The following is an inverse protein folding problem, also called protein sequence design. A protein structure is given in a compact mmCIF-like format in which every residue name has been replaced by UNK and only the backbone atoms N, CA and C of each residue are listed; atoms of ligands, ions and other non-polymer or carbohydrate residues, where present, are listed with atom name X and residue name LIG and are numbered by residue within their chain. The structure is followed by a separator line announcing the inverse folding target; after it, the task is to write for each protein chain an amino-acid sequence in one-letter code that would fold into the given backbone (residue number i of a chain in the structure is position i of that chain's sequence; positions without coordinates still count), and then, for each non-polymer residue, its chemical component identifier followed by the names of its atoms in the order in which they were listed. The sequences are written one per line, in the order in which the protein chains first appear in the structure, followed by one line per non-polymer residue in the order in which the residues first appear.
data_IF_520619343491
#
_entry.id   IF_520619343491
#
_cell.length_a   1.000
_cell.length_b   1.000
_cell.length_c   1.000
_cell.angle_alpha   90.00
_cell.angle_beta   90.00
_cell.angle_gamma   90.00
#
_symmetry.space_group_name_H-M   'P 1'
#
loop_
_entity.id
_entity.type
_entity.pdbx_description
1 polymer ?
#
# COMPACT_ATOMS: atom_id res chain seq x y z
N UNK A 1 42.77 6.77 5.85
CA UNK A 1 41.43 7.05 6.26
C UNK A 1 39.78 6.74 5.11
N UNK A 2 39.61 5.63 5.12
CA UNK A 2 38.27 5.27 4.17
C UNK A 2 37.22 5.97 4.62
N UNK A 3 36.84 6.97 3.62
CA UNK A 3 35.63 7.59 3.62
C UNK A 3 34.30 6.30 3.69
N UNK A 4 33.19 6.24 4.88
CA UNK A 4 32.27 5.22 4.49
C UNK A 4 31.63 5.81 3.93
N UNK A 5 31.63 5.14 2.26
CA UNK A 5 30.81 5.40 1.50
C UNK A 5 29.42 4.94 1.85
N UNK A 6 28.34 5.21 1.76
CA UNK A 6 27.30 4.93 1.65
C UNK A 6 26.85 3.85 1.11
N UNK A 7 26.22 2.45 1.57
CA UNK A 7 26.08 1.36 1.30
C UNK A 7 24.98 2.19 -0.02
N UNK A 8 25.08 1.28 -1.37
CA UNK A 8 24.40 1.80 -2.37
C UNK A 8 22.99 1.76 -2.25
N UNK A 9 22.58 0.37 -1.69
CA UNK A 9 21.18 0.18 -1.40
C UNK A 9 20.50 1.39 -0.89
N UNK A 10 20.74 1.91 0.09
CA UNK A 10 20.29 3.31 0.08
C UNK A 10 19.83 4.43 -0.57
N UNK A 11 20.54 4.78 -1.98
CA UNK A 11 20.16 5.47 -3.02
C UNK A 11 19.36 4.54 -3.82
N UNK A 12 19.12 3.41 -3.94
CA UNK A 12 18.17 1.96 -4.65
C UNK A 12 16.96 2.39 -3.73
N UNK A 13 17.12 2.46 -2.32
CA UNK A 13 15.44 2.72 -1.94
C UNK A 13 15.34 3.95 -2.14
N UNK A 14 15.90 5.10 -1.91
CA UNK A 14 15.44 6.33 -1.99
C UNK A 14 14.79 6.56 -3.18
N UNK A 15 15.52 5.81 -4.40
CA UNK A 15 14.76 5.90 -6.03
C UNK A 15 13.45 4.94 -6.04
N UNK A 16 13.68 3.85 -5.51
CA UNK A 16 11.88 3.15 -5.08
C UNK A 16 11.14 4.19 -4.25
N UNK A 17 11.51 4.56 -3.23
CA UNK A 17 10.45 5.27 -2.43
C UNK A 17 10.27 6.70 -3.22
N UNK A 18 10.68 7.26 -4.35
CA UNK A 18 9.99 8.09 -4.76
C UNK A 18 8.78 7.52 -5.97
N UNK A 19 9.46 6.62 -6.22
CA UNK A 19 8.65 5.45 -7.21
C UNK A 19 7.13 5.32 -7.02
N UNK A 20 7.61 4.90 -5.81
CA UNK A 20 6.25 4.17 -4.86
C UNK A 20 5.37 5.54 -4.20
N UNK A 21 5.92 6.63 -4.16
CA UNK A 21 5.51 8.00 -3.56
C UNK A 21 4.34 8.27 -4.73
N UNK A 22 4.96 8.43 -6.35
CA UNK A 22 4.06 8.23 -7.58
C UNK A 22 3.29 7.50 -7.97
N UNK A 23 3.40 5.68 -7.72
CA UNK A 23 2.68 5.05 -8.12
C UNK A 23 1.30 4.61 -7.15
N UNK A 24 1.57 5.02 -5.96
CA UNK A 24 0.88 4.63 -4.56
C UNK A 24 0.00 6.44 -4.11
N UNK A 25 0.78 7.45 -4.24
CA UNK A 25 0.40 8.51 -3.44
C UNK A 25 -0.47 9.34 -4.43
N UNK A 26 0.25 9.41 -5.93
CA UNK A 26 -0.79 10.15 -6.76
C UNK A 26 -1.82 9.73 -7.39
N UNK A 27 -1.60 8.22 -7.71
CA UNK A 27 -2.97 7.46 -8.43
C UNK A 27 -3.80 7.09 -7.47
N UNK A 28 -3.85 6.39 -6.13
CA UNK A 28 -4.69 6.19 -5.38
C UNK A 28 -5.18 7.24 -4.43
N UNK A 29 -4.40 8.46 -4.24
CA UNK A 29 -4.69 9.63 -3.05
C UNK A 29 -4.92 11.04 -3.85
N UNK A 30 -4.36 11.37 -4.94
CA UNK A 30 -4.39 12.18 -5.41
C UNK A 30 -5.71 12.52 -6.63
N UNK A 31 -6.27 10.92 -7.48
CA UNK A 31 -6.80 11.31 -8.46
C UNK A 31 -8.61 11.52 -8.13
N UNK A 32 -8.95 11.22 -6.80
CA UNK A 32 -9.78 11.60 -5.89
C UNK A 32 -10.41 13.63 -5.94
N UNK A 33 -9.47 14.05 -6.26
CA UNK A 33 -9.17 15.99 -6.37
C UNK A 33 -9.98 16.06 -7.62
N UNK A 34 -9.98 15.12 -8.57
CA UNK A 34 -10.65 15.39 -9.94
C UNK A 34 -12.10 15.42 -9.63
N UNK A 35 -12.77 14.58 -8.95
CA UNK A 35 -14.11 14.35 -8.79
C UNK A 35 -15.07 15.62 -9.02
N UNK A 36 -14.63 16.42 -8.16
CA UNK A 36 -15.68 17.57 -8.38
C UNK A 36 -15.75 18.47 -9.65
N UNK A 37 -14.93 18.48 -10.27
CA UNK A 37 -14.46 19.07 -11.37
C UNK A 37 -15.38 18.39 -12.89
N UNK A 38 -15.34 16.99 -12.54
CA UNK A 38 -16.05 15.76 -13.70
C UNK A 38 -17.67 15.78 -12.91
N UNK A 39 -18.31 16.17 -11.81
CA UNK A 39 -19.77 16.38 -11.17
C UNK A 39 -19.81 17.86 -11.95
N UNK A 40 -19.00 18.62 -11.71
CA UNK A 40 -19.67 20.18 -12.65
C UNK A 40 -19.57 20.39 -13.85
N UNK A 41 -18.60 19.47 -14.50
CA UNK A 41 -18.84 19.53 -15.96
C UNK A 41 -19.95 18.49 -16.94
N UNK A 42 -19.82 17.36 -16.19
CA UNK A 42 -20.64 16.44 -16.54
C UNK A 42 -22.29 16.06 -15.69
N UNK A 43 -22.01 16.87 -14.90
CA UNK A 43 -23.49 16.58 -14.28
C UNK A 43 -23.30 14.97 -13.48
N UNK A 44 -22.28 14.06 -13.51
CA UNK A 44 -22.12 12.94 -12.75
C UNK A 44 -22.22 12.88 -11.36
N UNK A 45 -23.53 11.81 -10.93
CA UNK A 45 -23.49 11.35 -9.65
C UNK A 45 -21.98 10.94 -8.85
N UNK A 46 -21.91 11.55 -7.71
CA UNK A 46 -20.80 11.32 -6.68
C UNK A 46 -20.37 9.28 -6.54
N UNK A 47 -21.85 8.66 -7.37
CA UNK A 47 -21.26 6.93 -7.33
C UNK A 47 -20.79 7.03 -8.38
N UNK A 48 -21.09 7.87 -9.72
CA UNK A 48 -20.78 7.25 -11.00
C UNK A 48 -19.18 8.17 -11.03
N UNK A 49 -18.85 9.17 -10.16
CA UNK A 49 -17.44 9.26 -10.56
C UNK A 49 -16.78 8.33 -9.44
N UNK A 50 -17.14 7.61 -8.53
CA UNK A 50 -16.43 7.16 -7.55
C UNK A 50 -16.34 5.02 -8.09
N UNK A 51 -17.37 4.80 -8.61
CA UNK A 51 -16.52 3.01 -9.13
C UNK A 51 -15.65 3.01 -9.76
N UNK A 52 -15.20 3.89 -10.86
CA UNK A 52 -13.80 3.10 -11.42
C UNK A 52 -12.84 3.23 -10.37
N UNK A 53 -12.85 3.68 -9.25
CA UNK A 53 -11.74 3.61 -8.23
C UNK A 53 -12.01 2.43 -7.26
N UNK A 54 -13.22 1.98 -7.39
CA UNK A 54 -13.37 0.86 -7.13
C UNK A 54 -13.13 -0.35 -7.99
N UNK A 55 -13.32 -0.10 -9.10
CA UNK A 55 -12.92 -1.30 -10.25
C UNK A 55 -11.25 -1.61 -10.05
N UNK A 56 -10.55 -0.05 -10.12
CA UNK A 56 -9.19 -0.04 -9.68
C UNK A 56 -8.18 -1.16 -8.73
N UNK A 57 -9.33 -1.41 -7.72
CA UNK A 57 -8.69 -2.00 -6.91
C UNK A 57 -8.97 -3.80 -7.03
N UNK A 58 -10.64 -4.24 -7.84
CA UNK A 58 -10.73 -5.03 -7.92
C UNK A 58 -9.45 -5.73 -9.37
N UNK A 59 -9.32 -4.98 -10.23
CA UNK A 59 -8.34 -4.98 -11.65
C UNK A 59 -7.11 -5.63 -10.81
N UNK A 60 -6.38 -4.38 -9.66
CA UNK A 60 -4.97 -4.70 -9.10
C UNK A 60 -5.06 -6.09 -8.30
N UNK A 61 -5.99 -6.69 -7.86
CA UNK A 61 -6.06 -8.07 -7.33
C UNK A 61 -6.27 -8.90 -8.37
N UNK A 62 -6.59 -8.64 -9.73
CA UNK A 62 -6.96 -9.76 -10.82
C UNK A 62 -5.37 -9.75 -11.56
N UNK A 63 -4.69 -8.37 -11.29
CA UNK A 63 -3.63 -8.78 -12.16
C UNK A 63 -2.35 -8.81 -11.68
N UNK A 64 -2.35 -9.02 -10.32
CA UNK A 64 -1.28 -8.65 -9.03
C UNK A 64 -0.86 -10.16 -9.34
N UNK A 65 -1.17 -11.67 -9.63
CA UNK A 65 -0.85 -12.62 -9.90
C UNK A 65 0.13 -12.69 -11.04
N UNK A 66 -0.54 -11.97 -11.86
CA UNK A 66 0.14 -12.65 -13.52
C UNK A 66 1.46 -11.83 -13.36
N UNK A 67 1.91 -10.05 -12.72
CA UNK A 67 2.50 -9.12 -12.45
C UNK A 67 3.83 -10.18 -11.42
N UNK A 68 3.20 -10.46 -10.71
CA UNK A 68 4.43 -11.33 -9.63
C UNK A 68 4.53 -12.40 -10.21
N UNK A 69 4.11 -12.64 -11.15
CA UNK A 69 4.73 -14.54 -12.03
C UNK A 69 5.58 -13.60 -13.05
N UNK A 70 5.37 -12.43 -14.18
CA UNK A 70 6.02 -12.26 -14.83
C UNK A 70 7.56 -11.33 -13.91
N UNK A 71 7.51 -11.11 -13.33
CA UNK A 71 8.54 -10.38 -12.55
C UNK A 71 9.85 -11.17 -12.12
N UNK A 72 8.98 -12.44 -11.77
CA UNK A 72 10.18 -13.83 -11.78
C UNK A 72 10.87 -14.49 -12.96
N UNK A 73 10.21 -14.17 -13.97
CA UNK A 73 10.58 -14.35 -15.51
C UNK A 73 11.13 -13.74 -16.33
N UNK A 74 10.42 -12.32 -16.19
CA UNK A 74 10.98 -11.13 -16.95
C UNK A 74 11.64 -10.13 -16.41
N UNK A 75 12.36 -9.37 -17.07
CA UNK A 75 13.16 -7.97 -16.23
C UNK A 75 12.34 -7.41 -15.75
N UNK A 76 12.52 -7.33 -14.52
CA UNK A 76 11.60 -6.23 -13.62
C UNK A 76 11.62 -4.69 -13.89
N UNK A 77 12.78 -4.61 -14.63
CA UNK A 77 13.28 -3.11 -14.99
C UNK A 77 11.87 -2.92 -16.14
N UNK A 78 12.17 -3.60 -17.20
CA UNK A 78 10.91 -3.84 -18.47
C UNK A 78 9.64 -3.58 -17.99
N UNK A 79 9.27 -4.23 -16.91
CA UNK A 79 7.90 -4.64 -16.51
C UNK A 79 7.60 -2.80 -15.94
N UNK A 80 8.34 -2.38 -14.88
CA UNK A 80 7.98 -1.44 -14.43
C UNK A 80 8.58 -0.15 -15.84
N UNK A 81 8.60 0.06 -16.64
CA UNK A 81 9.26 1.32 -17.68
C UNK A 81 7.70 0.99 -18.52
N UNK A 82 6.76 -0.19 -18.64
CA UNK A 82 6.14 -0.27 -19.18
C UNK A 82 4.71 0.23 -18.24
N UNK A 83 4.75 -0.21 -16.31
CA UNK A 83 4.00 -0.03 -16.11
C UNK A 83 4.10 2.07 -16.36
N UNK A 84 5.26 2.66 -16.31
CA UNK A 84 5.01 3.76 -16.20
C UNK A 84 4.56 4.41 -17.42
N UNK A 85 4.95 3.51 -18.58
CA UNK A 85 4.13 4.36 -19.60
C UNK A 85 2.65 4.11 -20.14
N UNK A 86 2.24 3.46 -19.00
CA UNK A 86 0.42 3.00 -18.98
C UNK A 86 -0.11 4.37 -17.88
N UNK A 87 0.68 4.49 -16.57
CA UNK A 87 0.54 5.60 -15.84
C UNK A 87 0.63 6.77 -16.78
N UNK A 88 1.42 7.41 -17.53
CA UNK A 88 1.23 8.71 -18.63
C UNK A 88 0.05 8.45 -19.35
N UNK A 89 -0.02 7.12 -20.18
CA UNK A 89 -1.18 7.07 -21.07
C UNK A 89 -2.56 7.02 -20.12
N UNK A 90 -2.54 6.50 -18.48
CA UNK A 90 -4.17 6.93 -17.76
C UNK A 90 -3.87 8.30 -17.70
N UNK A 91 -3.12 9.25 -17.37
CA UNK A 91 -3.03 10.45 -16.93
C UNK A 91 -3.85 11.38 -18.41
N UNK A 92 -3.28 11.06 -19.66
CA UNK A 92 -3.75 11.55 -21.21
C UNK A 92 -5.17 11.14 -21.20
N UNK A 93 -5.13 9.67 -20.67
CA UNK A 93 -6.88 9.65 -21.34
C UNK A 93 -7.62 10.20 -20.20
N UNK A 94 -7.13 10.43 -19.00
CA UNK A 94 -8.24 11.19 -17.90
C UNK A 94 -8.50 12.29 -18.85
N UNK A 95 -7.26 13.33 -18.84
CA UNK A 95 -7.74 14.66 -19.49
C UNK A 95 -8.64 14.60 -20.61
N UNK A 96 -8.71 13.66 -21.17
CA UNK A 96 -9.63 13.38 -22.23
C UNK A 96 -10.80 13.06 -22.29
N UNK A 97 -11.12 12.46 -21.42
CA UNK A 97 -12.86 11.38 -21.11
C UNK A 97 -13.87 12.56 -20.95
N UNK A 98 -14.78 11.98 -21.84
CA UNK A 98 -16.04 12.75 -22.20
C UNK A 98 -17.35 11.53 -21.73
N UNK A 99 -17.25 10.55 -20.86
CA UNK A 99 -17.88 9.53 -20.66
C UNK A 99 -17.43 8.42 -19.67
N UNK A 100 -18.55 7.99 -18.62
CA UNK A 100 -18.10 7.50 -17.41
C UNK A 100 -17.23 5.93 -18.35
N UNK A 101 -17.70 5.13 -19.62
CA UNK A 101 -17.23 4.36 -20.06
C UNK A 101 -15.86 4.86 -20.21
N UNK A 102 -14.93 5.60 -20.88
CA UNK A 102 -14.00 6.00 -21.05
C UNK A 102 -13.08 6.26 -19.42
N UNK A 103 -13.82 6.90 -18.35
CA UNK A 103 -13.53 7.06 -16.90
C UNK A 103 -13.02 5.35 -16.66
N UNK A 104 -13.61 4.81 -16.95
CA UNK A 104 -13.35 3.42 -16.27
C UNK A 104 -12.78 2.31 -17.32
N UNK A 105 -12.22 2.68 -18.44
CA UNK A 105 -10.90 2.30 -19.44
C UNK A 105 -9.73 3.26 -18.69
N UNK A 106 -9.77 4.52 -18.23
CA UNK A 106 -8.88 4.76 -17.94
C UNK A 106 -8.06 4.62 -16.16
N UNK A 107 -9.35 3.91 -15.34
CA UNK A 107 -8.88 3.83 -14.56
C UNK A 107 -8.36 1.93 -14.64
N UNK A 108 -8.76 1.10 -15.60
CA UNK A 108 -8.41 0.21 -16.09
C UNK A 108 -6.67 0.34 -16.53
N UNK A 109 -6.19 0.80 -16.97
CA UNK A 109 -5.17 1.53 -17.62
C UNK A 109 -3.72 1.99 -15.78
N UNK A 110 -4.58 2.69 -15.39
CA UNK A 110 -4.26 2.89 -14.26
C UNK A 110 -3.30 1.76 -13.41
N UNK A 111 -4.67 0.57 -13.33
CA UNK A 111 -4.22 -0.61 -12.49
C UNK A 111 -3.48 -1.24 -13.23
N UNK A 112 -3.12 -1.29 -14.43
CA UNK A 112 -2.04 -2.02 -14.89
C UNK A 112 -0.67 -1.28 -14.27
N UNK A 113 -0.99 -0.21 -14.75
CA UNK A 113 -0.30 0.96 -14.70
C UNK A 113 0.68 0.61 -13.59
N UNK A 114 0.06 0.76 -12.26
CA UNK A 114 0.28 0.91 -10.57
C UNK A 114 0.98 -0.86 -10.21
N UNK A 115 0.32 -1.63 -10.79
CA UNK A 115 0.21 -3.11 -10.95
C UNK A 115 1.79 -3.87 -11.18
N UNK A 116 2.24 -2.91 -12.22
CA UNK A 116 3.56 -3.19 -13.24
C UNK A 116 4.97 -2.40 -12.21
N UNK A 117 4.64 -1.19 -11.65
CA UNK A 117 5.63 -0.34 -11.37
C UNK A 117 5.25 0.10 -9.79
N UNK A 118 4.43 -0.64 -8.80
CA UNK A 118 4.30 -0.46 -7.92
C UNK A 118 4.91 -0.83 -7.20
N UNK A 119 4.12 -1.64 -5.86
CA UNK A 119 4.24 -1.74 -4.44
C UNK A 119 5.18 -3.45 -4.78
N UNK A 120 5.05 -4.13 -5.76
CA UNK A 120 5.41 -5.81 -6.09
C UNK A 120 6.78 -5.70 -6.67
N UNK A 121 7.13 -4.91 -7.72
CA UNK A 121 8.59 -4.81 -8.17
C UNK A 121 8.99 -3.87 -6.81
N UNK A 122 8.83 -3.08 -6.10
CA UNK A 122 9.69 -2.03 -5.18
C UNK A 122 10.08 -3.46 -3.65
N UNK A 123 8.62 -3.84 -3.26
CA UNK A 123 9.80 -4.80 -2.39
C UNK A 123 10.41 -5.89 -2.81
N UNK A 124 9.69 -6.94 -4.25
CA UNK A 124 11.33 -7.46 -4.62
C UNK A 124 12.63 -6.64 -4.86
N UNK A 125 12.75 -6.25 -5.34
CA UNK A 125 13.76 -4.89 -5.10
C UNK A 125 14.55 -4.87 -4.08
N UNK A 126 13.95 -4.35 -2.54
CA UNK A 126 14.37 -4.00 -1.43
C UNK A 126 14.65 -5.04 -0.41
N UNK A 127 13.85 -6.51 -1.06
CA UNK A 127 13.89 -7.55 -0.47
C UNK A 127 15.56 -8.21 -1.00
N UNK A 128 15.87 -8.19 -2.06
CA UNK A 128 16.94 -8.18 -3.12
C UNK A 128 18.59 -7.42 -2.30
N UNK A 129 18.56 -6.14 -1.67
CA UNK A 129 19.22 -5.34 -1.25
C UNK A 129 19.25 -5.27 0.11
N UNK A 130 18.22 -5.38 1.11
CA UNK A 130 18.27 -5.76 2.51
C UNK A 130 17.97 -6.71 2.88
N UNK A 131 18.47 -7.54 4.03
CA UNK A 131 18.20 -8.72 4.48
C UNK A 131 18.33 -8.20 6.37
N UNK A 132 19.34 -7.79 6.75
CA UNK A 132 19.26 -7.10 8.53
C UNK A 132 18.65 -6.20 8.86
N UNK A 133 18.38 -5.15 8.07
CA UNK A 133 17.98 -3.77 7.79
C UNK A 133 16.38 -3.93 7.06
N UNK A 134 15.77 -4.96 6.61
CA UNK A 134 14.77 -5.29 5.74
C UNK A 134 13.48 -4.33 5.81
N UNK A 135 13.39 -4.48 7.68
CA UNK A 135 11.90 -3.95 8.22
C UNK A 135 12.08 -2.85 8.39
N UNK A 136 13.41 -1.79 8.48
CA UNK A 136 13.67 -0.27 8.20
C UNK A 136 12.83 -0.29 6.70
N UNK A 137 14.22 -0.69 5.93
CA UNK A 137 13.94 -0.42 4.17
C UNK A 137 12.35 -0.33 3.68
N UNK A 138 11.73 -1.39 4.66
CA UNK A 138 10.07 -1.56 3.73
C UNK A 138 9.24 -0.26 4.64
N UNK A 139 9.88 -0.19 5.81
CA UNK A 139 9.02 1.35 6.69
C UNK A 139 9.25 2.06 6.04
N UNK A 140 10.36 2.57 5.74
CA UNK A 140 11.00 3.81 4.71
C UNK A 140 10.75 3.84 3.38
N UNK A 141 10.14 2.57 2.69
CA UNK A 141 9.72 2.57 1.22
C UNK A 141 8.21 2.84 1.56
N UNK A 142 7.16 2.44 2.57
CA UNK A 142 6.18 2.60 2.60
C UNK A 142 5.69 4.28 2.91
N UNK A 143 6.46 4.58 3.66
CA UNK A 143 6.11 6.76 4.07
C UNK A 143 5.67 6.91 2.60
N UNK A 144 6.61 6.51 1.58
CA UNK A 144 6.21 7.29 0.04
C UNK A 144 5.12 7.52 -0.24
N UNK A 145 3.69 6.21 -0.04
CA UNK A 145 2.72 6.47 -0.49
C UNK A 145 1.78 7.53 0.10
N UNK A 146 2.43 8.09 1.60
CA UNK A 146 1.70 8.84 2.46
C UNK A 146 2.26 10.25 2.19
N UNK A 147 3.55 10.32 2.03
CA UNK A 147 4.45 11.30 1.64
C UNK A 147 3.94 12.20 0.13
N UNK A 148 3.86 11.17 -1.21
CA UNK A 148 3.35 10.94 -1.82
C UNK A 148 1.68 11.92 -2.11
N UNK A 149 1.16 11.18 -1.56
CA UNK A 149 -0.17 11.43 -1.63
C UNK A 149 0.03 13.45 -0.60
N UNK A 150 0.41 13.43 0.20
CA UNK A 150 0.38 15.14 1.01
C UNK A 150 0.68 15.91 -0.56
N UNK A 151 2.27 15.73 -0.66
CA UNK A 151 2.73 16.67 -1.95
C UNK A 151 1.85 17.00 -3.07
N UNK A 152 1.74 15.77 -3.85
CA UNK A 152 0.94 15.90 -5.07
C UNK A 152 -0.42 16.30 -4.92
N UNK A 153 -1.09 15.82 -3.88
CA UNK A 153 -2.65 16.59 -3.61
C UNK A 153 -2.34 18.26 -3.07
N UNK A 154 -1.52 19.06 -2.80
CA UNK A 154 -1.12 20.45 -2.94
C UNK A 154 -0.77 20.92 -4.52
N UNK A 155 0.09 20.17 -5.17
CA UNK A 155 0.62 20.23 -6.39
C UNK A 155 -0.92 20.22 -7.38
N UNK A 156 -1.65 18.96 -7.85
CA UNK A 156 -3.02 19.04 -8.27
C UNK A 156 -3.44 19.97 -7.89
N UNK A 157 -3.93 20.45 -6.72
CA UNK A 157 -4.82 21.58 -5.93
C UNK A 157 -4.92 22.68 -6.64
N UNK A 158 -3.25 22.85 -6.60
CA UNK A 158 -3.14 24.48 -7.67
C UNK A 158 -3.15 24.25 -8.89
N UNK A 159 -2.65 23.13 -9.51
CA UNK A 159 -2.25 23.19 -11.04
C UNK A 159 -3.87 23.07 -11.77
N UNK A 160 -4.88 22.65 -10.58
CA UNK A 160 -6.61 22.69 -11.15
C UNK A 160 -6.75 23.91 -11.32
N UNK A 161 -6.65 25.00 -10.10
CA UNK A 161 -6.84 26.13 -10.38
C UNK A 161 -6.21 27.18 -10.93
N UNK A 162 -4.98 26.74 -11.55
CA UNK A 162 -4.65 27.91 -12.28
C UNK A 162 -4.26 27.47 -13.85
N UNK A 163 -4.89 26.29 -14.02
CA UNK A 163 -4.54 25.68 -15.69
C UNK A 163 -6.16 25.01 -15.85
N UNK A 164 -6.89 24.46 -14.88
CA UNK A 164 -7.85 23.70 -14.91
C UNK A 164 -7.45 22.28 -15.10
N UNK A 165 -8.35 21.38 -14.67
CA UNK A 165 -8.60 20.24 -14.53
C UNK A 165 -7.63 19.25 -15.60
N UNK A 166 -8.34 19.61 -16.59
CA UNK A 166 -7.36 18.94 -18.01
C UNK A 166 -6.09 19.06 -17.85
N UNK A 167 -5.65 20.39 -18.14
CA UNK A 167 -4.16 20.87 -18.27
C UNK A 167 -3.25 20.18 -16.50
N UNK A 168 -3.99 20.32 -15.53
CA UNK A 168 -3.44 19.69 -14.35
C UNK A 168 -2.72 17.83 -14.51
N UNK A 169 -3.92 17.25 -14.73
CA UNK A 169 -4.05 16.07 -15.23
C UNK A 169 -2.93 15.47 -16.03
N UNK A 170 -2.36 16.37 -17.38
CA UNK A 170 -1.10 16.05 -18.53
C UNK A 170 -0.31 16.50 -17.31
N UNK A 171 0.01 17.51 -16.83
CA UNK A 171 1.39 18.24 -16.02
C UNK A 171 1.45 17.03 -14.65
N UNK A 172 0.55 16.56 -14.10
CA UNK A 172 0.88 15.40 -13.48
C UNK A 172 1.76 13.98 -14.05
N UNK A 173 0.71 13.95 -15.43
CA UNK A 173 1.07 12.56 -16.02
C UNK A 173 2.71 12.86 -16.21
N UNK A 174 2.99 14.26 -16.99
CA UNK A 174 4.56 14.69 -17.28
C UNK A 174 5.52 13.96 -15.83
N UNK A 175 4.91 14.67 -15.06
CA UNK A 175 5.86 15.17 -13.78
C UNK A 175 5.85 13.57 -13.35
N UNK A 176 4.69 12.93 -13.19
CA UNK A 176 4.61 11.51 -12.68
C UNK A 176 5.81 10.83 -13.05
N UNK A 177 5.71 10.58 -14.27
CA UNK A 177 6.63 10.22 -15.68
C UNK A 177 7.89 10.13 -15.38
N UNK A 178 8.53 11.38 -15.21
CA UNK A 178 9.70 11.81 -15.01
C UNK A 178 10.24 11.59 -13.74
N UNK A 179 9.25 11.99 -12.49
CA UNK A 179 9.63 11.50 -11.39
C UNK A 179 10.25 10.10 -11.14
N UNK A 180 9.45 8.83 -11.68
CA UNK A 180 9.32 7.73 -11.79
C UNK A 180 10.80 7.53 -12.71
N UNK A 181 10.88 7.36 -14.10
CA UNK A 181 12.16 6.98 -15.07
C UNK A 181 13.53 7.58 -14.55
N UNK A 182 13.53 8.98 -14.25
CA UNK A 182 14.69 9.10 -13.58
C UNK A 182 15.33 8.38 -12.58
N UNK A 183 14.45 8.48 -11.26
CA UNK A 183 15.68 7.13 -10.05
C UNK A 183 15.62 5.98 -10.56
N UNK A 184 14.73 5.64 -11.89
CA UNK A 184 14.78 4.07 -12.47
C UNK A 184 15.69 3.58 -13.15
N UNK A 185 16.52 5.14 -14.13
CA UNK A 185 17.73 4.93 -15.25
C UNK A 185 19.00 5.02 -14.08
N UNK A 186 18.89 5.89 -13.16
CA UNK A 186 19.99 6.65 -12.23
C UNK A 186 20.59 5.51 -11.27
N UNK A 187 19.22 4.93 -10.35
CA UNK A 187 19.69 4.43 -9.30
C UNK A 187 19.26 3.08 -9.23
N UNK A 188 18.16 2.51 -9.47
CA UNK A 188 17.69 1.12 -9.56
C UNK A 188 17.93 0.27 -10.21
N UNK A 189 18.90 -0.29 -9.17
CA UNK A 189 20.03 -1.63 -9.68
C UNK A 189 18.91 -3.27 -8.98
N UNK A 190 18.88 -3.82 -10.16
CA UNK A 190 17.62 -5.08 -9.10
C UNK A 190 18.58 -5.93 -7.98
N UNK A 191 19.56 -6.38 -8.02
CA UNK A 191 20.59 -7.00 -7.51
C UNK A 191 22.11 -6.48 -7.06
N UNK A 192 22.47 -6.24 -5.96
CA UNK A 192 23.38 -6.15 -5.40
C UNK A 192 24.71 -6.49 -5.93
N UNK A 193 24.63 -7.76 -6.39
CA UNK A 193 25.57 -8.57 -7.37
C UNK A 193 25.91 -8.13 -8.18
N UNK A 194 25.00 -7.12 -9.15
CA UNK A 194 25.32 -6.24 -10.44
C UNK A 194 26.31 -4.99 -10.23
N UNK A 195 26.87 -4.83 -9.52
CA UNK A 195 27.53 -3.79 -8.76
C UNK A 195 28.94 -4.32 -7.73
N UNK A 196 28.63 -5.85 -7.38
CA UNK A 196 29.86 -6.27 -7.24
C UNK A 196 29.61 -6.14 -5.28
N UNK A 197 28.54 -5.96 -5.07
CA UNK A 197 28.20 -5.64 -3.78
C UNK A 197 27.25 -7.20 -3.11
N UNK A 198 27.38 -7.19 -1.82
CA UNK A 198 26.28 -8.30 -0.78
C UNK A 198 25.51 -6.99 -0.42
N UNK A 199 24.49 -7.76 -0.04
CA UNK A 199 23.10 -7.30 0.55
C UNK A 199 23.63 -6.57 2.27
N UNK A 200 23.06 -5.75 2.51
CA UNK A 200 23.12 -4.89 3.42
C UNK A 200 24.72 -4.16 3.49
N UNK A 201 25.46 -4.66 2.24
CA UNK A 201 27.13 -3.91 1.91
C UNK A 201 28.34 -4.89 2.84
N UNK A 202 27.57 -5.86 3.79
CA UNK A 202 28.15 -6.88 4.95
C UNK A 202 29.04 -7.74 3.93
N UNK A 203 30.75 -8.01 4.04
CA UNK A 203 31.89 -8.50 3.92
C UNK A 203 31.74 -10.55 3.98
N UNK A 204 30.71 -10.41 5.18
CA UNK A 204 31.41 -11.37 6.02
C UNK A 204 30.10 -12.01 6.16
N UNK A 205 29.31 -12.44 4.93
CA UNK A 205 28.35 -13.33 4.94
C UNK A 205 28.42 -14.53 4.20
N UNK A 206 30.02 -15.47 4.07
CA UNK A 206 29.83 -16.54 3.06
C UNK A 206 28.86 -17.29 3.35
N UNK A 207 28.38 -17.67 4.39
CA UNK A 207 27.63 -18.80 5.46
C UNK A 207 26.26 -18.75 4.87
N UNK A 208 25.62 -17.37 4.79
CA UNK A 208 24.34 -16.90 4.60
C UNK A 208 23.80 -16.77 2.95
N UNK A 209 24.87 -16.64 1.99
CA UNK A 209 24.51 -15.72 0.88
C UNK A 209 24.57 -17.21 0.20
N UNK A 210 24.90 -18.33 0.32
CA UNK A 210 24.60 -19.94 -0.33
C UNK A 210 23.43 -20.20 -0.50
N UNK A 211 22.88 -19.53 0.77
CA UNK A 211 21.47 -20.24 0.81
C UNK A 211 20.36 -19.16 0.20
N UNK A 212 20.44 -18.15 -0.36
CA UNK A 212 19.34 -17.67 -1.26
C UNK A 212 19.66 -17.98 -2.52
N UNK A 213 20.74 -18.17 -3.00
CA UNK A 213 20.62 -18.50 -4.78
C UNK A 213 20.00 -19.96 -5.07
N UNK A 214 20.31 -20.95 -3.49
CA UNK A 214 19.62 -22.21 -3.91
C UNK A 214 18.14 -23.08 -3.52
N UNK A 215 17.50 -21.84 -2.95
CA UNK A 215 15.93 -21.84 -2.65
C UNK A 215 15.52 -22.63 -3.64
N UNK A 216 15.13 -24.02 -4.03
CA UNK A 216 13.87 -24.09 -4.87
C UNK A 216 12.69 -23.54 -4.76
N UNK A 217 12.22 -22.44 -6.10
CA UNK A 217 11.09 -22.12 -5.89
C UNK A 217 9.93 -22.54 -5.49
N UNK A 218 9.55 -21.96 -4.70
CA UNK A 218 7.64 -22.66 -4.18
C UNK A 218 7.02 -22.93 -5.22
N UNK A 219 6.52 -24.73 -5.26
CA UNK A 219 5.17 -24.80 -6.33
C UNK A 219 3.62 -24.15 -5.52
N UNK A 220 2.78 -23.47 -6.51
CA UNK A 220 1.23 -23.71 -6.09
C UNK A 220 1.14 -24.48 -5.13
N UNK A 221 1.31 -26.23 -5.05
CA UNK A 221 0.84 -26.89 -4.57
C UNK A 221 1.36 -27.18 -3.19
N UNK A 222 2.16 -26.48 -3.07
CA UNK A 222 3.35 -26.64 -1.73
C UNK A 222 2.40 -25.45 -0.94
N UNK A 223 2.51 -24.36 -1.31
CA UNK A 223 1.56 -23.68 -0.86
C UNK A 223 0.60 -23.59 -0.82
N UNK A 224 -0.79 -24.29 -1.13
CA UNK A 224 -2.15 -24.17 -0.81
C UNK A 224 -1.90 -25.59 0.30
N UNK A 225 -0.74 -25.96 0.65
CA UNK A 225 -0.58 -27.53 1.47
C UNK A 225 -0.56 -26.64 3.18
N UNK A 226 0.25 -25.40 3.06
CA UNK A 226 0.57 -25.08 4.13
C UNK A 226 -0.41 -24.05 5.13
N UNK A 227 -0.49 -24.50 6.69
CA UNK A 227 -1.25 -24.24 7.41
C UNK A 227 -0.84 -22.33 7.38
N UNK A 228 0.26 -22.38 7.69
CA UNK A 228 0.59 -20.57 7.53
C UNK A 228 0.35 -19.95 6.37
N UNK A 229 0.08 -20.25 5.10
CA UNK A 229 -0.42 -20.00 3.78
C UNK A 229 -1.64 -19.69 4.51
N UNK A 230 -2.64 -20.43 4.91
CA UNK A 230 -4.12 -19.92 5.03
C UNK A 230 -4.20 -18.93 6.34
N UNK A 231 -3.71 -19.06 7.24
CA UNK A 231 -3.39 -18.07 8.78
C UNK A 231 -2.94 -16.65 8.25
N UNK A 232 -1.81 -16.88 7.02
CA UNK A 232 -1.42 -15.39 6.84
C UNK A 232 -2.27 -14.42 5.51
N UNK A 233 -3.25 -15.93 4.62
CA UNK A 233 -3.89 -15.00 3.94
C UNK A 233 -5.68 -14.41 5.13
N UNK A 234 -5.62 -15.27 5.65
CA UNK A 234 -6.64 -14.78 7.41
C UNK A 234 -6.08 -13.26 7.24
N UNK A 235 -5.00 -13.24 7.91
CA UNK A 235 -4.42 -12.45 9.03
C UNK A 235 -4.59 -10.72 7.93
N UNK A 236 -4.05 -10.77 6.79
CA UNK A 236 -3.90 -10.07 6.10
C UNK A 236 -5.07 -9.47 5.07
N UNK A 237 -5.89 -10.66 4.91
CA UNK A 237 -7.10 -9.91 4.27
C UNK A 237 -8.29 -9.65 4.84
N UNK A 238 -8.22 -10.06 6.72
CA UNK A 238 -9.06 -9.45 7.47
C UNK A 238 -8.37 -7.87 8.13
N UNK A 239 -7.28 -7.71 8.00
CA UNK A 239 -6.58 -6.21 8.20
C UNK A 239 -6.97 -5.38 7.12
N UNK A 240 -6.80 -5.95 5.79
CA UNK A 240 -6.78 -5.02 4.64
C UNK A 240 -8.37 -5.08 4.49
N UNK A 241 -9.51 -5.72 5.08
CA UNK A 241 -10.86 -5.71 5.04
C UNK A 241 -11.15 -4.33 5.79
N UNK A 242 -10.17 -4.35 6.96
CA UNK A 242 -10.35 -3.41 8.41
C UNK A 242 -9.96 -1.94 7.90
N UNK A 243 -8.94 -1.96 6.91
CA UNK A 243 -8.05 -0.55 6.81
C UNK A 243 -8.82 0.01 5.75
N UNK A 244 -8.99 -0.32 4.68
CA UNK A 244 -9.42 0.15 3.35
C UNK A 244 -10.74 0.64 3.56
N UNK A 245 -11.75 -0.76 4.16
CA UNK A 245 -13.34 0.03 4.87
C UNK A 245 -13.16 1.33 5.52
N UNK A 246 -12.69 1.23 6.45
CA UNK A 246 -12.40 2.55 7.12
C UNK A 246 -11.85 3.93 6.46
N UNK A 247 -10.82 3.76 5.91
CA UNK A 247 -9.87 4.75 4.90
C UNK A 247 -11.03 5.17 4.07
N UNK A 248 -11.93 4.40 3.29
CA UNK A 248 -12.47 4.52 2.14
C UNK A 248 -14.02 5.29 2.61
N UNK A 249 -14.56 5.08 4.18
CA UNK A 249 -15.65 5.79 4.75
C UNK A 249 -15.52 6.54 5.78
N UNK A 250 -14.06 6.90 5.86
CA UNK A 250 -13.91 7.57 7.25
C UNK A 250 -14.60 9.47 7.17
N UNK A 251 -14.62 9.84 5.81
CA UNK A 251 -14.80 11.45 5.51
C UNK A 251 -16.15 11.31 5.49
N UNK A 252 -17.17 10.33 5.28
CA UNK A 252 -18.36 9.95 4.78
C UNK A 252 -18.94 9.52 7.00
N UNK A 253 -18.33 9.11 7.44
CA UNK A 253 -18.60 8.61 8.69
C UNK A 253 -18.41 10.41 9.39
N UNK A 254 -17.43 10.96 9.39
CA UNK A 254 -16.89 12.27 10.43
C UNK A 254 -18.33 13.21 10.41
N UNK A 255 -18.99 13.52 8.51
CA UNK A 255 -20.35 14.31 8.52
C UNK A 255 -20.89 13.62 9.06
N UNK A 256 -21.27 12.37 9.51
CA UNK A 256 -22.59 11.73 10.28
C UNK A 256 -22.42 12.32 12.04
N UNK A 257 -20.72 12.96 12.13
CA UNK A 257 -20.74 13.27 14.11
C UNK A 257 -21.37 14.30 14.21
N UNK A 258 -22.15 14.77 15.21
CA UNK A 258 -22.36 16.06 15.83
C UNK A 258 -20.95 16.55 16.70
N UNK A 259 -19.96 17.33 15.72
CA UNK A 259 -18.67 17.49 15.86
C UNK A 259 -18.22 19.12 15.45
N UNK A 260 -17.57 19.75 16.64
CA UNK A 260 -17.09 21.12 16.17
C UNK A 260 -15.88 20.71 15.40
N UNK A 261 -14.95 20.14 15.52
CA UNK A 261 -13.73 19.21 15.01
C UNK A 261 -13.81 19.40 13.48
N UNK A 262 -13.19 19.35 13.31
CA UNK A 262 -12.73 19.69 11.41
C UNK A 262 -12.26 18.87 11.08
N UNK A 263 -12.72 17.27 10.14
CA UNK A 263 -12.32 16.42 9.39
C UNK A 263 -11.11 16.38 8.84
N UNK A 264 -10.52 17.72 8.03
CA UNK A 264 -8.87 17.62 7.84
C UNK A 264 -8.28 17.44 8.33
N UNK A 265 -8.50 18.18 10.10
CA UNK A 265 -7.21 17.94 10.82
C UNK A 265 -7.00 16.76 11.50
N UNK A 266 -7.91 16.03 11.59
CA UNK A 266 -8.15 14.36 12.40
C UNK A 266 -7.08 13.87 11.01
N UNK A 267 -7.87 13.99 9.93
CA UNK A 267 -7.24 13.01 8.78
C UNK A 267 -5.39 13.72 8.82
N UNK A 268 -5.07 14.69 8.73
CA UNK A 268 -3.76 15.00 8.66
C UNK A 268 -2.91 14.35 9.92
N UNK A 269 -3.80 14.45 10.94
CA UNK A 269 -2.82 13.56 12.12
C UNK A 269 -2.54 12.13 12.03
N UNK A 270 -3.82 11.90 11.29
CA UNK A 270 -4.01 10.22 10.74
C UNK A 270 -3.00 10.21 9.88
N UNK A 271 -2.55 10.75 8.91
CA UNK A 271 -1.64 10.35 8.25
C UNK A 271 -0.05 10.47 8.51
N UNK A 272 -0.14 11.64 9.56
CA UNK A 272 1.34 11.88 10.16
C UNK A 272 1.23 10.37 11.45
N UNK A 273 0.33 10.24 12.00
CA UNK A 273 0.66 8.82 12.91
C UNK A 273 1.01 7.46 12.14
N UNK A 274 0.15 7.72 10.76
CA UNK A 274 0.78 6.57 9.47
C UNK A 274 2.12 7.00 9.00
N UNK A 275 2.43 7.95 8.91
CA UNK A 275 4.01 8.05 8.81
C UNK A 275 5.13 7.38 9.68
N UNK A 276 4.53 7.76 11.04
CA UNK A 276 5.57 7.27 11.85
C UNK A 276 5.58 6.10 12.41
N UNK A 277 4.25 5.67 12.03
CA UNK A 277 4.20 3.79 12.60
C UNK A 277 4.53 3.30 11.65
N UNK A 278 4.75 3.76 10.39
CA UNK A 278 5.60 2.61 9.32
C UNK A 278 6.86 2.44 9.24
N UNK A 279 7.72 3.84 10.31
CA UNK A 279 9.23 3.45 10.57
C UNK A 279 9.10 3.10 11.76
N UNK A 280 8.27 3.27 13.03
CA UNK A 280 8.77 2.67 14.03
C UNK A 280 7.91 1.15 13.93
N UNK A 281 7.67 0.23 13.36
CA UNK A 281 7.51 -0.95 13.08
C UNK A 281 7.91 -1.77 12.52
N UNK A 282 8.96 -0.63 11.01
CA UNK A 282 9.51 -0.95 10.19
C UNK A 282 10.77 -1.73 10.87
N UNK A 283 11.76 -0.81 11.53
CA UNK A 283 12.57 -0.68 12.55
C UNK A 283 12.65 -2.04 14.09
N UNK A 284 11.22 -1.98 14.12
CA UNK A 284 11.21 -2.87 15.38
C UNK A 284 10.73 -4.37 15.06
N UNK A 285 10.74 -4.23 13.71
CA UNK A 285 10.79 -5.78 12.88
C UNK A 285 11.68 -6.14 12.87
N UNK A 286 13.12 -5.44 12.57
CA UNK A 286 14.34 -5.90 12.35
C UNK A 286 15.01 -6.45 13.90
N UNK A 287 14.67 -6.26 14.85
CA UNK A 287 15.09 -6.16 16.42
C UNK A 287 14.35 -7.36 17.03
N UNK A 288 13.23 -7.19 16.18
CA UNK A 288 12.03 -8.79 17.37
C UNK A 288 11.30 -9.52 16.41
N UNK A 289 11.11 -10.42 16.84
CA UNK A 289 10.17 -11.85 16.36
C UNK A 289 9.17 -11.00 15.40
N UNK A 290 9.19 -11.43 13.84
CA UNK A 290 7.75 -10.16 13.41
C UNK A 290 6.55 -10.62 13.88
N UNK A 291 6.69 -11.66 13.72
CA UNK A 291 4.87 -12.57 14.60
C UNK A 291 4.46 -11.08 15.67
N UNK A 292 5.23 -11.21 17.01
CA UNK A 292 5.17 -10.30 18.00
C UNK A 292 4.92 -8.81 17.89
N UNK A 293 6.07 -8.13 16.35
CA UNK A 293 5.09 -6.94 15.95
C UNK A 293 3.97 -6.90 15.38
N UNK A 294 3.75 -7.91 14.50
CA UNK A 294 2.52 -8.07 13.95
C UNK A 294 1.42 -8.08 14.80
N UNK A 295 1.06 -8.90 15.82
CA UNK A 295 0.48 -9.32 16.88
C UNK A 295 0.38 -7.83 17.47
N UNK A 296 1.50 -7.18 17.99
CA UNK A 296 0.96 -5.37 18.39
C UNK A 296 0.68 -4.64 17.73
N UNK A 297 0.74 -4.77 16.23
CA UNK A 297 0.34 -3.66 15.13
C UNK A 297 -1.12 -4.52 14.99
N UNK A 298 -1.81 -5.69 15.39
CA UNK A 298 -3.02 -5.79 14.65
C UNK A 298 -3.93 -5.41 16.47
N UNK A 299 -3.37 -5.64 17.60
CA UNK A 299 -3.92 -5.13 18.62
C UNK A 299 -4.12 -3.60 18.54
N UNK A 300 -3.60 -2.74 18.39
CA UNK A 300 -3.39 -1.42 18.02
C UNK A 300 -4.56 -1.06 16.84
N UNK A 301 -4.72 -1.96 16.06
CA UNK A 301 -6.08 -1.79 14.73
C UNK A 301 -6.90 -1.73 15.63
N UNK A 302 -7.49 -3.28 16.58
CA UNK A 302 -8.20 -3.53 17.05
C UNK A 302 -8.80 -2.35 18.33
N UNK A 303 -7.52 -1.73 18.96
CA UNK A 303 -8.30 -0.54 20.32
C UNK A 303 -8.50 0.84 18.95
N UNK A 304 -8.19 1.10 18.19
CA UNK A 304 -8.47 1.93 17.17
C UNK A 304 -10.06 1.61 16.39
N UNK A 305 -10.30 0.30 16.19
CA UNK A 305 -11.81 0.21 15.85
C UNK A 305 -12.80 0.47 16.99
N UNK A 306 -12.45 -0.28 18.30
CA UNK A 306 -13.17 0.11 19.38
C UNK A 306 -13.46 1.81 19.46
N UNK A 307 -12.43 2.37 18.95
CA UNK A 307 -12.77 3.78 19.51
C UNK A 307 -13.74 4.26 18.63
N UNK A 308 -13.67 3.54 17.53
CA UNK A 308 -14.82 4.00 16.83
C UNK A 308 -16.34 3.82 17.35
N UNK A 309 -15.98 2.54 17.69
CA UNK A 309 -17.33 1.63 18.16
C UNK A 309 -17.95 2.48 19.64
N UNK A 310 -17.31 3.80 20.55
CA UNK A 310 -17.52 4.22 21.33
C UNK A 310 -17.76 5.57 21.03
N UNK A 311 -17.23 6.39 19.82
CA UNK A 311 -16.69 7.62 19.26
C UNK A 311 -17.86 8.78 19.18
N UNK A 312 -19.21 8.23 19.48
CA UNK A 312 -20.42 9.06 19.28
C UNK A 312 -20.75 9.54 20.77
N UNK A 313 -20.05 8.90 21.81
CA UNK A 313 -20.31 9.04 23.27
C UNK A 313 -19.05 10.81 23.35
N UNK A 314 -18.35 10.74 22.72
CA UNK A 314 -17.38 12.25 22.81
C UNK A 314 -16.91 12.25 21.61
N UNK A 315 -17.26 12.86 20.74
CA UNK A 315 -16.33 12.70 19.28
C UNK A 315 -15.55 13.87 18.93
N UNK A 316 -15.14 15.07 19.45
CA UNK A 316 -14.51 15.94 20.02
C UNK A 316 -12.71 15.24 20.54
N UNK A 317 -12.90 14.52 20.84
CA UNK A 317 -11.69 14.08 21.85
C UNK A 317 -11.81 12.47 20.98
N UNK A 318 -12.84 11.47 20.92
CA UNK A 318 -12.32 10.52 20.48
C UNK A 318 -11.62 10.31 19.30
N UNK A 319 -12.27 11.47 18.04
CA UNK A 319 -11.88 11.61 16.93
C UNK A 319 -9.81 11.94 16.93
N UNK A 320 -9.72 12.56 17.64
CA UNK A 320 -8.30 12.42 17.81
C UNK A 320 -7.84 10.97 18.60
N UNK A 321 -8.15 10.69 19.25
CA UNK A 321 -7.95 8.92 19.80
C UNK A 321 -7.39 8.54 18.17
N UNK A 322 -9.02 8.57 17.79
CA UNK A 322 -8.67 7.42 17.12
C UNK A 322 -7.92 7.50 15.60
N UNK A 323 -7.64 9.00 15.57
CA UNK A 323 -6.56 9.40 14.42
C UNK A 323 -4.94 8.98 15.07
N UNK A 324 -5.11 9.12 16.14
CA UNK A 324 -3.58 8.46 16.37
C UNK A 324 -3.54 7.33 16.69
N UNK A 325 -4.55 6.30 17.07
CA UNK A 325 -4.12 4.88 18.15
C UNK A 325 -4.75 4.46 16.41
N UNK A 326 -5.65 4.27 15.48
CA UNK A 326 -5.97 3.32 13.96
C UNK A 326 -4.85 4.14 13.10
N UNK A 327 -4.41 4.85 13.30
CA UNK A 327 -3.43 5.38 11.90
C UNK A 327 -1.84 4.64 12.80
N UNK A 328 -1.29 4.77 13.74
CA UNK A 328 -0.57 3.73 14.20
C UNK A 328 -0.68 2.49 13.78
N UNK A 329 -1.81 1.84 14.16
CA UNK A 329 -2.12 0.58 14.20
C UNK A 329 -2.30 -0.13 12.64
N UNK A 330 -3.05 1.11 11.74
CA UNK A 330 -2.98 0.93 10.24
C UNK A 330 -1.78 0.61 9.61
N UNK A 331 -0.96 1.42 9.95
CA UNK A 331 0.82 1.67 9.30
C UNK A 331 1.27 0.73 9.67
N UNK A 332 1.39 0.56 10.99
CA UNK A 332 2.18 -0.86 11.34
C UNK A 332 1.64 -1.95 11.07
N UNK A 333 0.31 -2.50 10.66
CA UNK A 333 -0.15 -3.60 9.99
C UNK A 333 0.22 -3.91 8.60
N UNK A 334 -0.02 -2.78 8.14
CA UNK A 334 0.31 -2.88 6.32
C UNK A 334 1.61 -3.24 6.54
N UNK A 335 2.78 -2.44 7.21
CA UNK A 335 4.41 -2.55 6.91
C UNK A 335 4.18 -4.09 7.23
N UNK A 336 3.68 -4.55 8.47
CA UNK A 336 3.97 -5.95 8.65
C UNK A 336 3.24 -7.30 7.88
N UNK A 337 2.49 -6.78 6.93
CA UNK A 337 2.13 -7.55 6.23
C UNK A 337 3.17 -7.67 4.95
N UNK A 338 3.62 -6.76 4.74
CA UNK A 338 4.78 -6.55 3.66
C UNK A 338 5.97 -7.67 4.25
N UNK A 339 6.62 -7.63 5.44
CA UNK A 339 7.35 -8.24 6.24
C UNK A 339 7.62 -9.29 6.33
N UNK A 340 5.89 -9.94 6.91
CA UNK A 340 5.56 -11.51 6.92
C UNK A 340 5.83 -12.10 5.77
N UNK A 341 5.01 -11.55 4.72
CA UNK A 341 5.34 -12.23 3.26
C UNK A 341 6.70 -12.44 2.68
N UNK A 342 7.37 -11.57 3.22
CA UNK A 342 8.83 -11.68 2.77
C UNK A 342 9.47 -12.77 3.41
N UNK A 343 9.12 -13.00 4.94
CA UNK A 343 10.34 -13.82 5.92
C UNK A 343 9.41 -15.17 5.33
N UNK A 344 8.82 -15.40 5.46
CA UNK A 344 7.85 -16.65 5.15
C UNK A 344 8.20 -17.25 3.32
N UNK A 345 8.41 -16.01 3.11
CA UNK A 345 8.04 -16.82 1.26
C UNK A 345 9.46 -15.88 0.76
N UNK A 346 10.59 -16.10 0.99
CA UNK A 346 11.02 -15.05 0.54
C UNK A 346 11.93 -16.27 -0.42
N UNK A 347 12.74 -15.54 -1.60
CA UNK A 347 13.64 -16.30 -2.49
C UNK A 347 12.81 -16.35 -4.27
N UNK A 348 13.05 -17.10 -5.11
CA UNK A 348 13.28 -16.90 -6.31
C UNK A 348 11.24 -16.68 -6.71
N UNK A 349 10.75 -17.55 -6.33
CA UNK A 349 9.22 -17.36 -6.69
C UNK A 349 8.79 -16.22 -5.78
N UNK A 350 9.55 -15.27 -4.42
CA UNK A 350 8.76 -14.16 -4.09
C UNK A 350 7.83 -13.10 -4.45
N UNK A 351 8.23 -12.52 -5.63
CA UNK A 351 6.80 -11.94 -6.57
C UNK A 351 5.69 -12.31 -6.91
N UNK A 352 6.15 -13.78 -6.98
CA UNK A 352 4.73 -14.69 -7.51
C UNK A 352 3.68 -14.70 -6.41
N UNK A 353 4.46 -15.21 -5.45
CA UNK A 353 3.44 -15.21 -3.81
C UNK A 353 2.94 -14.31 -3.53
N UNK A 354 4.17 -12.96 -3.69
CA UNK A 354 3.45 -11.88 -3.35
C UNK A 354 2.36 -11.21 -4.31
N UNK A 355 2.78 -11.47 -5.55
CA UNK A 355 1.51 -11.29 -6.16
C UNK A 355 -0.10 -11.69 -5.38
N UNK A 356 0.18 -12.91 -5.35
CA UNK A 356 -1.29 -13.96 -4.72
C UNK A 356 -1.85 -13.28 -3.72
N UNK A 357 -0.77 -12.80 -2.45
CA UNK A 357 -1.07 -12.24 -1.21
C UNK A 357 -1.58 -10.99 -1.46
N UNK A 358 -0.85 -9.99 -2.73
CA UNK A 358 -1.34 -8.90 -3.09
C UNK A 358 -3.07 -9.15 -3.16
N UNK A 359 -3.02 -9.97 -4.30
CA UNK A 359 -4.74 -10.55 -5.22
C UNK A 359 -5.72 -10.49 -3.96
N UNK A 360 -5.34 -11.31 -3.20
CA UNK A 360 -6.05 -11.91 -1.98
C UNK A 360 -6.39 -10.51 -0.39
N UNK A 361 -5.52 -10.02 -0.35
CA UNK A 361 -6.03 -9.10 1.12
C UNK A 361 -6.36 -7.62 -0.53
N UNK A 362 -6.44 -7.53 -0.83
CA UNK A 362 -6.91 -6.29 -1.72
C UNK A 362 -8.00 -6.86 -2.44
N UNK A 363 -8.53 -8.06 -2.63
CA UNK A 363 -10.32 -8.27 -2.95
C UNK A 363 -10.61 -8.45 -1.05
N UNK A 364 -9.95 -8.67 -0.31
CA UNK A 364 -11.07 -8.58 0.85
C UNK A 364 -10.96 -7.53 1.19
N UNK A 365 -9.91 -5.84 1.15
CA UNK A 365 -10.59 -4.70 1.17
C UNK A 365 -11.50 -4.20 -0.11
N UNK A 366 -11.78 -4.40 -1.35
CA UNK A 366 -12.67 -4.18 -1.60
C UNK A 366 -14.14 -5.11 -1.19
N UNK A 367 -13.95 -5.68 -0.71
CA UNK A 367 -15.02 -6.09 -0.18
C UNK A 367 -15.74 -5.64 1.86
N UNK A 368 -14.43 -5.27 2.18
CA UNK A 368 -14.34 -3.95 2.80
C UNK A 368 -15.05 -2.83 3.12
N UNK A 369 -14.94 -2.19 2.02
CA UNK A 369 -15.76 -0.97 1.43
C UNK A 369 -16.89 -1.28 0.77
N UNK A 370 -17.04 -2.45 0.32
CA UNK A 370 -18.63 -3.07 -0.12
C UNK A 370 -19.67 -2.92 1.01
N UNK A 371 -19.06 -3.68 1.86
CA UNK A 371 -19.49 -4.36 3.33
C UNK A 371 -19.80 -3.21 4.11
N UNK A 372 -19.20 -2.25 4.44
CA UNK A 372 -19.09 -1.07 5.23
C UNK A 372 -20.48 0.12 4.46
N UNK A 373 -20.59 0.01 3.02
CA UNK A 373 -21.54 0.84 2.52
C UNK A 373 -22.91 0.26 2.70
N UNK A 374 -23.23 -0.84 2.45
CA UNK A 374 -24.28 -1.51 2.62
C UNK A 374 -24.82 -1.55 3.73
N UNK A 375 -24.07 -1.46 4.79
CA UNK A 375 -24.58 -1.25 6.68
C UNK A 375 -25.17 -0.40 6.73
N UNK A 376 -23.67 0.71 6.40
CA UNK A 376 -24.63 2.26 6.44
C UNK A 376 -26.04 2.75 5.77
N UNK A 377 -26.23 2.04 4.31
CA UNK A 377 -27.41 2.40 3.79
C UNK A 377 -28.61 1.82 4.36
N UNK A 378 -28.08 0.37 4.88
CA UNK A 378 -29.15 -0.71 5.54
C UNK A 378 -29.48 -0.12 6.68
N UNK A 379 -29.02 0.40 7.58
CA UNK A 379 -29.25 1.18 8.93
C UNK A 379 -29.37 2.22 9.43
N UNK A 380 -28.77 3.18 8.23
CA UNK A 380 -28.47 4.51 8.63
C UNK A 380 -27.60 5.29 9.63
N UNK A 381 -26.42 4.12 10.40
CA UNK A 381 -25.76 4.32 10.59
C UNK A 381 -24.29 3.35 10.60
N UNK A 382 -23.03 3.81 10.94
CA UNK A 382 -21.61 2.92 10.66
C UNK A 382 -21.61 2.08 12.30
N UNK A 383 -22.40 2.15 13.07
CA UNK A 383 -22.11 1.28 14.63
C UNK A 383 -22.21 -0.21 14.20
N UNK A 384 -22.70 -1.02 13.57
CA UNK A 384 -22.65 -2.25 12.81
C UNK A 384 -21.52 -2.57 12.90
N UNK A 385 -21.09 -1.74 11.49
CA UNK A 385 -19.90 -1.54 10.40
C UNK A 385 -18.66 -1.98 11.56
N UNK A 386 -18.75 -0.45 12.70
CA UNK A 386 -17.28 -0.88 13.44
C UNK A 386 -17.20 -1.87 14.31
N UNK A 387 -18.45 -3.00 14.83
CA UNK A 387 -18.28 -4.18 15.61
C UNK A 387 -18.02 -4.93 15.12
N UNK A 388 -18.36 -5.27 13.91
CA UNK A 388 -18.03 -6.14 12.95
C UNK A 388 -16.33 -6.13 12.87
N UNK A 389 -15.93 -4.66 12.11
CA UNK A 389 -14.53 -4.63 12.54
C UNK A 389 -13.86 -4.21 13.57
N UNK A 390 -13.99 -4.37 14.82
CA UNK A 390 -13.55 -4.71 15.86
C UNK A 390 -13.41 -6.11 16.19
N UNK A 391 -14.66 -7.35 15.88
CA UNK A 391 -14.75 -8.65 16.24
C UNK A 391 -13.65 -9.23 15.15
N UNK A 392 -13.99 -8.63 13.54
CA UNK A 392 -12.45 -9.02 12.57
C UNK A 392 -11.17 -8.98 13.09
N UNK A 393 -10.86 -7.91 14.04
CA UNK A 393 -9.67 -7.08 14.22
C UNK A 393 -9.03 -8.45 15.36
N UNK A 394 -10.25 -8.51 16.41
CA UNK A 394 -9.82 -9.21 17.68
C UNK A 394 -9.28 -10.54 17.48
N UNK A 395 -10.44 -11.85 16.11
CA UNK A 395 -10.18 -12.72 15.48
C UNK A 395 -8.48 -13.02 14.84
N UNK A 396 -7.55 -12.11 13.57
CA UNK A 396 -7.11 -11.66 13.04
C UNK A 396 -6.15 -11.58 14.31
N UNK A 397 -5.94 -10.83 15.46
CA UNK A 397 -4.93 -10.76 16.39
C UNK A 397 -4.84 -12.45 16.98
N UNK A 398 -6.25 -12.63 17.32
CA UNK A 398 -5.66 -14.22 17.80
C UNK A 398 -5.11 -15.60 16.84
N UNK A 399 -5.37 -15.56 15.51
CA UNK A 399 -4.70 -16.25 14.65
C UNK A 399 -3.63 -15.48 14.59
N UNK A 400 -3.16 -14.28 15.10
CA UNK A 400 -1.19 -14.25 14.09
C UNK A 400 -0.45 -14.91 15.29
N UNK A 401 -1.08 -15.44 17.21
CA UNK A 401 -0.49 -16.06 17.60
C UNK A 401 -0.19 -17.42 17.45
N UNK A 402 -1.26 -18.03 16.26
CA UNK A 402 -0.49 -19.24 16.11
C UNK A 402 0.14 -19.23 14.41
N UNK A 403 0.88 -17.90 14.62
CA UNK A 403 2.10 -17.97 12.83
C UNK A 403 3.03 -18.23 14.20
N UNK A 404 4.16 -19.61 13.17
CA UNK A 404 4.87 -19.73 13.73
C UNK A 404 6.23 -18.61 13.99
N UNK A 405 7.05 -18.96 15.73
CA UNK A 405 7.67 -17.61 15.92
C UNK A 405 9.14 -17.17 14.72
N UNK A 406 9.76 -18.70 14.23
CA UNK A 406 10.83 -18.77 13.08
C UNK A 406 10.38 -19.72 12.29
N UNK A 407 10.69 -19.39 11.04
CA UNK A 407 10.61 -20.30 9.85
C UNK A 407 11.96 -20.11 9.02
N UNK A 408 13.26 -20.56 9.29
CA UNK A 408 13.85 -20.78 8.34
C UNK A 408 13.33 -22.20 7.73
N UNK A 409 12.74 -21.79 6.92
CA UNK A 409 12.37 -23.21 5.99
C UNK A 409 13.53 -22.96 4.95
#
# INVERSE_FOLDING_TARGET
MSGSRIFFGWWVLAALFIIYSITNGVILNTLPLFYPELIKEYGWTQDQVTRPAQLLFLLVAIFSPFAGHWMDKLHIKRMMYLGTALILLGFILFSRISSISMLMVTYFVFAMGITLAGIIPSMKIVTNWFVQSRGMAVGILLVGSSIGGAIFNQIAGSLIVSQGWRMALISLGVMSAIAILLPMLIAVKIHPSSIQMLPDGIAHQEKTSAHISDTKGFKYAELLKSKVFYLLVFVTGAMWFCIVGVIQHQELFFKDLETTTASKNVLSLFFLCSVLGKIIFGKLSDHYPKRNIMFLAVVNLALGALVLTVIKSNPDILLWVYAVVFGIGFSGTFTMIQLLISEYYHGRSYGKILGVFTMLYTMAGFFGIMKLGILRTKTGSYDQAFVILLTISILAAVCVLFLPRNQKV
#
